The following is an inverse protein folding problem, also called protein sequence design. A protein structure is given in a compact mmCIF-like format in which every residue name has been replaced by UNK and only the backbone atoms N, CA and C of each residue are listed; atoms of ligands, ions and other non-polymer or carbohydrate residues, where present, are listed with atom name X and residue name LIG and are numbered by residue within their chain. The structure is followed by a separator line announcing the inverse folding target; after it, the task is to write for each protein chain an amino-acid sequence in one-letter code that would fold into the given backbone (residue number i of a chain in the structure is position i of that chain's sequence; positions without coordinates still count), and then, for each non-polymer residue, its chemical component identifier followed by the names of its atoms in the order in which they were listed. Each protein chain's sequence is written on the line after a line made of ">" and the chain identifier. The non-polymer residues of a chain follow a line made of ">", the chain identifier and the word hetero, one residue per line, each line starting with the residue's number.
data_IF_556109030490
#
_entry.id   IF_556109030490
#
_cell.length_a   1.000
_cell.length_b   1.000
_cell.length_c   1.000
_cell.angle_alpha   90.00
_cell.angle_beta   90.00
_cell.angle_gamma   90.00
#
_symmetry.space_group_name_H-M   'P 1'
#
loop_
_entity.id
_entity.type
_entity.pdbx_description
1 polymer ?
#
# COMPACT_ATOMS: atom_id res chain seq x y z
N UNK A 1 -11.46 -21.28 13.94
CA UNK A 1 -10.83 -19.81 13.75
C UNK A 1 -9.72 -20.96 13.20
N UNK A 2 -8.54 -20.51 11.94
CA UNK A 2 -7.69 -21.30 11.50
C UNK A 2 -6.69 -20.87 11.99
N UNK A 3 -5.99 -22.34 12.28
CA UNK A 3 -4.75 -22.40 13.73
C UNK A 3 -3.36 -21.25 13.02
N UNK A 4 -3.47 -21.46 11.62
CA UNK A 4 -2.64 -20.08 10.84
C UNK A 4 -2.75 -18.97 11.42
N UNK A 5 -4.08 -18.27 11.22
CA UNK A 5 -4.60 -16.74 11.71
C UNK A 5 -4.09 -16.16 13.42
N UNK A 6 -4.51 -17.27 14.27
CA UNK A 6 -3.88 -17.36 15.85
C UNK A 6 -2.57 -16.81 15.80
N UNK A 7 -1.71 -17.42 15.10
CA UNK A 7 -0.21 -17.45 15.32
C UNK A 7 0.37 -16.04 15.01
N UNK A 8 -0.19 -15.61 13.35
CA UNK A 8 0.54 -14.30 13.32
C UNK A 8 -0.66 -13.06 14.00
N UNK A 9 -1.34 -13.19 14.87
CA UNK A 9 -2.03 -12.09 15.88
C UNK A 9 -1.43 -12.20 16.70
N UNK A 10 -0.72 -13.70 17.41
CA UNK A 10 0.62 -13.80 18.84
C UNK A 10 1.82 -13.09 18.42
N UNK A 11 2.25 -13.11 17.07
CA UNK A 11 3.49 -12.94 16.64
C UNK A 11 3.61 -11.57 16.47
N UNK A 12 2.81 -10.93 16.66
CA UNK A 12 2.56 -9.02 15.82
C UNK A 12 2.44 -8.32 17.22
N UNK A 13 1.52 -9.14 18.59
CA UNK A 13 1.18 -8.66 19.38
C UNK A 13 2.31 -8.83 20.43
N UNK A 14 2.99 -9.50 20.25
CA UNK A 14 4.07 -10.25 21.57
C UNK A 14 5.10 -10.81 20.88
N UNK A 15 5.75 -10.88 19.77
CA UNK A 15 6.79 -11.44 19.16
C UNK A 15 7.86 -10.55 19.24
N UNK A 16 9.00 -11.00 18.66
CA UNK A 16 10.45 -9.62 18.98
C UNK A 16 10.26 -8.94 17.65
N UNK A 17 9.97 -7.56 18.46
CA UNK A 17 10.03 -6.71 17.23
C UNK A 17 10.76 -6.17 15.90
N UNK A 18 12.22 -6.84 16.15
CA UNK A 18 12.73 -6.96 15.10
C UNK A 18 12.43 -7.94 13.84
N UNK A 19 12.05 -8.76 14.36
CA UNK A 19 11.97 -10.14 13.47
C UNK A 19 10.27 -9.63 13.09
N UNK A 20 9.59 -9.50 13.51
CA UNK A 20 8.05 -9.34 13.37
C UNK A 20 8.17 -7.85 12.17
N UNK A 21 9.04 -6.92 12.24
CA UNK A 21 9.06 -5.68 11.34
C UNK A 21 9.59 -6.13 9.76
N UNK A 22 10.77 -7.12 10.87
CA UNK A 22 11.45 -7.70 9.05
C UNK A 22 10.67 -8.17 8.62
N UNK A 23 9.70 -9.09 8.87
CA UNK A 23 8.72 -10.43 8.18
C UNK A 23 7.62 -9.91 7.26
N UNK A 24 6.99 -8.28 8.23
CA UNK A 24 6.30 -7.46 7.28
C UNK A 24 6.57 -6.56 6.28
N UNK A 25 7.45 -6.45 6.59
CA UNK A 25 8.30 -4.76 6.22
C UNK A 25 9.22 -5.54 5.00
N UNK A 26 9.60 -6.38 4.68
CA UNK A 26 10.88 -7.50 3.37
C UNK A 26 9.54 -7.05 2.24
N UNK A 27 8.76 -7.77 1.96
CA UNK A 27 7.97 -7.90 1.07
C UNK A 27 7.31 -6.57 0.67
N UNK A 28 6.84 -5.37 1.62
CA UNK A 28 6.48 -4.48 0.90
C UNK A 28 7.74 -3.82 0.72
N UNK A 29 9.17 -3.50 0.60
CA UNK A 29 10.52 -3.31 0.33
C UNK A 29 10.90 -3.26 -0.94
N UNK A 30 10.64 -5.13 -1.12
CA UNK A 30 10.43 -5.71 -2.49
C UNK A 30 9.73 -4.81 -3.57
N UNK A 31 8.48 -5.25 -2.99
CA UNK A 31 7.40 -4.29 -4.25
C UNK A 31 7.56 -2.99 -4.22
N UNK A 32 8.25 -1.90 -3.43
CA UNK A 32 8.55 -0.24 -3.29
C UNK A 32 10.06 -0.50 -4.18
N UNK A 33 10.76 -1.35 -4.35
CA UNK A 33 12.00 -1.68 -5.26
C UNK A 33 11.23 -1.89 -6.89
N UNK A 34 10.47 -2.60 -7.00
CA UNK A 34 10.02 -2.98 -8.18
C UNK A 34 8.94 -1.92 -8.51
N UNK A 35 8.65 -1.07 -7.81
CA UNK A 35 7.93 -0.22 -8.38
C UNK A 35 8.78 0.64 -9.24
N UNK A 36 9.40 1.60 -8.52
CA UNK A 36 10.53 2.19 -8.66
C UNK A 36 11.32 1.93 -10.13
N UNK A 37 11.88 0.32 -10.31
CA UNK A 37 12.27 -0.05 -11.70
C UNK A 37 11.22 0.22 -12.33
N UNK A 38 9.81 0.03 -12.12
CA UNK A 38 8.70 -0.09 -13.45
C UNK A 38 8.92 1.88 -13.76
N UNK A 39 8.68 2.63 -12.71
CA UNK A 39 9.00 3.93 -13.03
C UNK A 39 10.29 4.25 -13.72
N UNK A 40 11.29 3.81 -13.75
CA UNK A 40 12.51 3.97 -14.59
C UNK A 40 12.41 3.17 -15.70
N UNK A 41 11.71 2.27 -16.22
CA UNK A 41 11.78 1.67 -17.34
C UNK A 41 10.45 2.80 -17.89
N UNK A 42 9.75 2.94 -17.53
CA UNK A 42 8.16 3.50 -18.09
C UNK A 42 8.98 4.85 -18.71
N UNK A 43 9.69 5.62 -17.88
CA UNK A 43 9.99 6.92 -18.01
C UNK A 43 11.52 7.00 -19.05
N UNK A 44 12.25 5.76 -18.77
CA UNK A 44 13.18 5.51 -19.83
C UNK A 44 12.46 5.35 -21.63
N UNK A 45 11.69 4.24 -21.68
CA UNK A 45 11.05 3.96 -22.37
C UNK A 45 10.56 5.07 -23.48
N UNK A 46 9.72 6.00 -22.45
CA UNK A 46 8.95 7.24 -22.99
C UNK A 46 10.21 8.56 -23.28
N UNK A 47 11.25 8.57 -22.75
CA UNK A 47 12.70 9.41 -23.00
C UNK A 47 13.19 8.91 -24.42
N UNK A 48 12.72 7.48 -24.74
CA UNK A 48 13.39 7.34 -26.20
C UNK A 48 12.30 7.76 -27.16
N UNK A 49 11.36 8.15 -26.69
CA UNK A 49 10.02 8.95 -28.08
C UNK A 49 10.42 9.91 -28.07
N UNK A 50 10.31 10.74 -27.46
CA UNK A 50 11.39 12.45 -27.15
C UNK A 50 10.91 13.13 -26.05
N UNK A 51 11.52 14.75 -25.56
CA UNK A 51 10.91 15.18 -25.16
C UNK A 51 9.87 14.83 -24.57
N UNK A 52 8.54 15.57 -25.22
CA UNK A 52 7.46 15.99 -25.09
C UNK A 52 6.70 14.62 -24.61
N UNK A 53 7.12 13.47 -24.99
CA UNK A 53 6.49 11.87 -24.66
C UNK A 53 6.55 11.40 -22.90
N UNK A 54 8.30 12.55 -22.37
CA UNK A 54 8.23 12.04 -21.08
C UNK A 54 7.35 13.21 -20.12
N UNK A 55 7.32 14.61 -20.80
CA UNK A 55 6.80 15.93 -20.05
C UNK A 55 4.72 15.76 -20.25
N UNK A 56 4.23 14.40 -20.92
CA UNK A 56 2.98 14.34 -21.05
C UNK A 56 2.56 13.50 -19.63
N UNK A 57 3.15 12.07 -19.34
CA UNK A 57 2.76 11.97 -17.92
C UNK A 57 2.74 13.40 -16.37
N UNK A 58 3.97 14.27 -16.71
CA UNK A 58 4.16 14.82 -15.60
C UNK A 58 3.20 15.85 -15.33
N UNK A 59 2.44 16.36 -16.54
CA UNK A 59 1.14 17.08 -16.59
C UNK A 59 -0.23 16.27 -16.42
N UNK A 60 -0.63 15.22 -16.35
CA UNK A 60 -1.39 14.58 -16.09
C UNK A 60 -1.31 13.51 -14.82
N UNK A 61 0.14 13.51 -14.73
CA UNK A 61 0.01 12.88 -13.40
C UNK A 61 -0.93 13.41 -11.96
N UNK A 62 -0.74 15.09 -11.55
CA UNK A 62 -1.86 15.35 -10.77
C UNK A 62 -3.43 14.85 -10.49
N UNK A 63 -4.10 14.62 -12.12
CA UNK A 63 -5.27 14.14 -12.04
C UNK A 63 -5.04 12.27 -11.66
N UNK A 64 -4.43 11.92 -11.99
CA UNK A 64 -4.32 10.44 -11.64
C UNK A 64 -4.07 10.72 -9.89
N UNK A 65 -3.04 11.54 -9.49
CA UNK A 65 -3.16 11.84 -8.60
C UNK A 65 -4.49 12.08 -7.10
N UNK A 66 -5.50 12.78 -7.79
CA UNK A 66 -6.86 12.95 -7.41
C UNK A 66 -7.19 12.03 -7.36
N UNK A 67 -7.70 11.18 -8.43
CA UNK A 67 -8.30 9.86 -8.30
C UNK A 67 -7.88 9.07 -7.33
N UNK A 68 -6.30 8.67 -7.35
CA UNK A 68 -6.12 7.56 -6.51
C UNK A 68 -6.78 8.05 -4.80
N UNK A 69 -6.15 9.70 -4.61
CA UNK A 69 -6.18 9.95 -3.47
C UNK A 69 -7.54 10.20 -2.59
N UNK A 70 -8.71 10.06 -3.55
CA UNK A 70 -9.94 10.23 -3.40
C UNK A 70 -10.35 8.39 -2.86
N UNK A 71 -9.64 7.46 -3.48
CA UNK A 71 -9.99 6.03 -3.79
C UNK A 71 -9.51 5.97 -2.17
N UNK A 72 -8.47 6.16 -2.10
CA UNK A 72 -7.32 6.08 -0.54
C UNK A 72 -8.00 6.81 0.52
N UNK A 73 -8.34 7.66 0.47
CA UNK A 73 -9.01 8.59 1.36
C UNK A 73 -10.39 7.47 1.64
N UNK A 74 -11.22 7.19 0.82
CA UNK A 74 -12.33 5.82 0.90
C UNK A 74 -11.95 4.66 1.86
N UNK A 75 -10.90 4.29 1.34
CA UNK A 75 -10.32 3.23 1.92
C UNK A 75 -9.67 3.04 3.58
N UNK A 76 -9.43 4.08 3.75
CA UNK A 76 -8.82 4.39 5.04
C UNK A 76 -10.17 4.71 5.69
N UNK A 77 -10.96 5.59 5.40
CA UNK A 77 -12.06 5.94 6.25
C UNK A 77 -13.14 4.34 6.36
N UNK A 78 -12.93 3.71 5.05
CA UNK A 78 -13.32 1.98 5.95
C UNK A 78 -12.85 1.42 6.83
N UNK A 79 -11.16 1.31 6.76
CA UNK A 79 -10.09 0.50 7.54
C UNK A 79 -10.61 1.34 8.90
N UNK A 80 -10.55 2.77 9.21
CA UNK A 80 -10.69 3.43 10.30
C UNK A 80 -12.20 2.84 10.97
N UNK A 81 -12.94 2.85 10.38
CA UNK A 81 -14.48 2.42 10.67
C UNK A 81 -14.29 0.81 11.27
N UNK A 82 -13.68 -0.15 10.47
CA UNK A 82 -13.56 -1.49 10.61
C UNK A 82 -13.02 -1.63 12.01
N UNK A 83 -11.70 -0.69 12.37
CA UNK A 83 -10.53 -0.80 13.44
C UNK A 83 -11.84 -0.08 14.74
N UNK A 84 -12.44 0.77 14.57
CA UNK A 84 -13.41 0.95 15.42
C UNK A 84 -14.51 -0.06 16.00
N UNK A 85 -15.13 -0.48 14.73
CA UNK A 85 -16.26 -1.37 15.22
C UNK A 85 -15.27 -2.99 16.09
N UNK A 86 -14.45 -3.03 15.45
CA UNK A 86 -14.29 -4.32 16.03
C UNK A 86 -13.91 -3.82 17.45
N UNK A 87 -12.73 -2.95 17.88
CA UNK A 87 -12.74 -2.36 18.84
C UNK A 87 -13.64 -2.08 20.32
N UNK A 88 -14.80 -1.61 19.38
CA UNK A 88 -15.90 -1.72 20.13
C UNK A 88 -17.03 -2.99 20.42
N UNK A 89 -15.81 -3.97 19.78
CA UNK A 89 -16.97 -5.07 20.00
C UNK A 89 -18.11 -5.11 19.81
N UNK A 90 -18.55 -4.45 18.26
CA UNK A 90 -19.81 -4.23 17.77
C UNK A 90 -19.06 -5.25 16.10
N UNK A 91 -19.08 -6.77 16.40
CA UNK A 91 -18.60 -6.86 15.21
C UNK A 91 -19.40 -6.78 13.91
N UNK A 92 -20.86 -7.24 14.31
CA UNK A 92 -21.99 -6.56 13.43
C UNK A 92 -22.22 -5.71 12.41
N UNK A 93 -21.65 -4.69 12.95
CA UNK A 93 -21.40 -3.39 11.95
C UNK A 93 -20.19 -3.33 11.10
N UNK A 94 -19.41 -3.83 11.54
CA UNK A 94 -17.88 -4.19 10.62
C UNK A 94 -17.69 -4.00 9.93
#
# INVERSE_FOLDING_TARGET
>A
MDKKFSKYHEDILNGDITKTLFLLGWPLMIGGVIQTVYNLIDTFWLGKLGKEAVTAPLNTWPFVFLMISFAMGAAVAGIALVAQYIGAKEKEKA
#
